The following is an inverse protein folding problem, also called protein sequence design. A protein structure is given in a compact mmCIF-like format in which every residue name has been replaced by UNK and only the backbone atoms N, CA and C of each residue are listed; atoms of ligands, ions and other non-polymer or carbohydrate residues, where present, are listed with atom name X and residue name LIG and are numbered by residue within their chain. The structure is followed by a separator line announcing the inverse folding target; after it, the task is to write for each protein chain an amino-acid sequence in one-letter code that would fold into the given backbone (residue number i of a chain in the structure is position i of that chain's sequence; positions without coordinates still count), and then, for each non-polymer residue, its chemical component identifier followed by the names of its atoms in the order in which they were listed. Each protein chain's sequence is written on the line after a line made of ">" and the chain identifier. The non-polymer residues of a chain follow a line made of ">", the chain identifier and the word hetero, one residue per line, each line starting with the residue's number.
data_IF_028740206196
#
_entry.id   IF_028740206196
#
_cell.length_a   1.000
_cell.length_b   1.000
_cell.length_c   1.000
_cell.angle_alpha   90.00
_cell.angle_beta   90.00
_cell.angle_gamma   90.00
#
_symmetry.space_group_name_H-M   'P 1'
#
loop_
_entity.id
_entity.type
_entity.pdbx_description
1 polymer ?
#
# COMPACT_ATOMS: atom_id res chain seq x y z
N UNK A 1 6.63 -25.48 -21.60
CA UNK A 1 7.05 -24.48 -21.33
C UNK A 1 6.02 -23.47 -20.66
N UNK A 2 4.51 -23.31 -21.09
CA UNK A 2 3.43 -22.55 -19.92
C UNK A 2 3.62 -22.63 -18.96
N UNK A 3 4.35 -23.42 -17.86
CA UNK A 3 4.34 -23.72 -16.52
C UNK A 3 5.21 -22.34 -15.74
N UNK A 4 6.65 -22.16 -16.69
CA UNK A 4 7.53 -21.38 -16.47
C UNK A 4 7.02 -19.83 -16.41
N UNK A 5 6.62 -19.77 -17.76
CA UNK A 5 5.79 -18.16 -17.80
C UNK A 5 4.61 -17.97 -16.62
N UNK A 6 4.00 -19.04 -16.21
CA UNK A 6 3.27 -18.90 -15.18
C UNK A 6 3.71 -18.30 -14.09
N UNK A 7 5.03 -19.25 -13.34
CA UNK A 7 5.40 -18.98 -11.87
C UNK A 7 6.27 -17.64 -12.01
N UNK A 8 7.22 -16.89 -13.36
CA UNK A 8 7.54 -15.81 -13.31
C UNK A 8 6.38 -14.95 -12.91
N UNK A 9 5.30 -14.79 -14.02
CA UNK A 9 4.44 -13.68 -13.94
C UNK A 9 3.46 -13.97 -12.52
N UNK A 10 3.36 -14.86 -12.28
CA UNK A 10 3.48 -14.99 -10.40
C UNK A 10 3.93 -14.13 -9.49
N UNK A 11 5.50 -14.70 -9.53
CA UNK A 11 6.22 -14.09 -8.97
C UNK A 11 6.78 -12.77 -8.90
N UNK A 12 6.81 -12.03 -10.78
CA UNK A 12 6.24 -10.06 -10.65
C UNK A 12 4.62 -9.54 -9.92
N UNK A 13 4.06 -10.59 -10.13
CA UNK A 13 2.58 -10.28 -9.27
C UNK A 13 2.72 -10.00 -8.50
N UNK A 14 3.67 -11.00 -7.42
CA UNK A 14 3.50 -10.97 -5.98
C UNK A 14 4.32 -9.84 -5.42
N UNK A 15 6.35 -9.44 -5.83
CA UNK A 15 7.03 -8.48 -5.59
C UNK A 15 5.76 -7.41 -6.25
N UNK A 16 5.47 -7.02 -7.27
CA UNK A 16 4.83 -5.85 -7.34
C UNK A 16 3.06 -5.35 -6.13
N UNK A 17 2.69 -6.49 -6.05
CA UNK A 17 1.97 -6.29 -5.28
C UNK A 17 2.65 -6.12 -3.32
N UNK A 18 3.94 -6.94 -3.06
CA UNK A 18 4.52 -6.61 -2.14
C UNK A 18 5.23 -4.95 -1.95
N UNK A 19 5.49 -4.83 -3.05
CA UNK A 19 5.73 -3.68 -2.79
C UNK A 19 5.36 -2.34 -3.01
N UNK A 20 4.04 -2.46 -3.33
CA UNK A 20 2.75 -1.44 -3.03
C UNK A 20 2.42 -1.65 -1.91
N UNK A 21 2.07 -2.92 -0.81
CA UNK A 21 2.01 -2.82 0.11
C UNK A 21 3.52 -1.88 1.33
N UNK A 22 4.35 -1.53 0.55
CA UNK A 22 5.65 -1.19 1.61
C UNK A 22 5.17 0.09 2.56
N UNK A 23 3.97 -0.11 2.56
CA UNK A 23 3.55 1.63 3.65
C UNK A 23 3.47 1.39 5.11
N UNK A 24 4.48 2.11 5.61
CA UNK A 24 3.96 1.84 7.01
C UNK A 24 3.84 3.27 8.10
N UNK A 25 4.04 3.39 9.76
CA UNK A 25 3.80 4.50 10.09
C UNK A 25 5.35 5.15 9.93
N UNK A 26 6.09 4.08 9.79
CA UNK A 26 7.29 4.52 9.57
C UNK A 26 7.55 5.43 8.99
N UNK A 27 6.85 5.19 7.52
CA UNK A 27 6.89 5.97 5.58
C UNK A 27 6.16 7.07 6.24
N UNK A 28 4.97 6.89 6.98
CA UNK A 28 4.35 7.98 7.16
C UNK A 28 5.07 9.29 7.99
N UNK A 29 6.00 8.67 8.86
CA UNK A 29 6.60 9.88 9.47
C UNK A 29 7.71 10.57 8.24
N UNK A 30 7.96 9.86 7.66
CA UNK A 30 8.94 10.51 6.47
C UNK A 30 8.36 11.19 6.16
N UNK A 31 7.24 10.84 5.19
CA UNK A 31 6.44 11.58 4.35
C UNK A 31 6.18 13.14 5.04
N UNK A 32 5.88 13.41 6.04
CA UNK A 32 5.78 14.52 6.59
C UNK A 32 7.13 15.41 6.84
N UNK A 33 8.25 14.35 6.75
CA UNK A 33 9.11 15.72 7.08
C UNK A 33 9.71 15.64 5.32
N UNK A 34 9.73 14.92 4.68
CA UNK A 34 9.49 15.46 3.32
C UNK A 34 8.62 16.41 2.53
N UNK A 35 7.63 16.78 3.30
CA UNK A 35 6.99 17.77 2.77
C UNK A 35 5.82 18.09 2.75
N UNK A 36 5.17 16.26 2.43
CA UNK A 36 3.48 15.81 2.54
C UNK A 36 2.70 16.27 3.66
N UNK A 37 1.68 17.11 3.07
CA UNK A 37 0.80 17.62 4.23
C UNK A 37 0.39 16.65 5.24
N UNK A 38 0.15 16.85 6.15
CA UNK A 38 -0.38 16.50 7.39
C UNK A 38 -1.80 15.55 7.00
N UNK A 39 -2.83 16.21 6.14
CA UNK A 39 -4.10 15.85 5.91
C UNK A 39 -3.99 14.69 4.62
N UNK A 40 -2.82 14.83 3.27
CA UNK A 40 -2.32 13.46 2.79
C UNK A 40 -2.17 12.44 3.61
N UNK A 41 -0.85 12.45 4.77
CA UNK A 41 -0.19 11.78 5.75
C UNK A 41 -1.81 10.79 6.44
N UNK A 42 -2.33 11.93 7.14
CA UNK A 42 -3.71 11.53 8.15
C UNK A 42 -4.46 10.36 7.15
N UNK A 43 -4.81 10.95 6.32
CA UNK A 43 -5.86 9.95 5.11
C UNK A 43 -4.84 8.92 4.42
N UNK A 44 -3.50 8.50 4.21
CA UNK A 44 -2.40 7.72 3.98
C UNK A 44 -2.62 6.39 5.29
N UNK A 45 -2.50 6.95 6.36
CA UNK A 45 -2.33 5.98 8.09
C UNK A 45 -3.67 5.79 7.90
N UNK A 46 -4.88 6.66 7.89
CA UNK A 46 -6.11 5.87 7.94
C UNK A 46 -6.66 4.47 6.84
N UNK A 47 -6.14 4.97 6.00
CA UNK A 47 -6.44 3.90 4.80
C UNK A 47 -5.27 2.36 5.18
N UNK A 48 -4.33 2.78 5.34
CA UNK A 48 -3.46 1.81 5.94
C UNK A 48 -3.88 1.25 7.39
N UNK A 49 -4.36 1.97 8.19
CA UNK A 49 -4.73 1.30 9.56
C UNK A 49 -6.08 0.43 9.50
N UNK A 50 -7.36 0.85 8.42
CA UNK A 50 -8.05 0.42 8.25
C UNK A 50 -8.39 -0.84 7.67
N UNK A 51 -6.73 -1.23 6.75
CA UNK A 51 -6.61 -2.33 6.03
C UNK A 51 -6.27 -3.50 7.36
N UNK A 52 -4.82 -2.80 8.17
CA UNK A 52 -4.55 -3.97 9.43
C UNK A 52 -5.87 -4.41 9.88
N UNK A 53 -6.42 -3.44 9.90
CA UNK A 53 -7.89 -3.77 10.82
C UNK A 53 -8.73 -4.78 10.62
N UNK A 54 -8.80 -4.88 8.94
CA UNK A 54 -9.34 -6.38 8.48
C UNK A 54 -8.74 -7.43 8.50
N UNK A 55 -7.36 -7.48 8.26
CA UNK A 55 -6.49 -8.30 7.99
C UNK A 55 -6.49 -9.07 9.31
N UNK A 56 -6.28 -8.39 10.60
CA UNK A 56 -6.79 -8.91 12.16
C UNK A 56 -7.79 -9.78 11.81
N UNK A 57 -9.25 -9.04 11.01
CA UNK A 57 -10.46 -9.62 11.31
C UNK A 57 -10.68 -11.22 10.89
N UNK A 58 -9.62 -11.09 9.53
CA UNK A 58 -9.57 -12.20 8.84
C UNK A 58 -9.05 -13.15 9.54
N UNK A 59 -7.66 -12.98 10.02
CA UNK A 59 -6.85 -13.91 10.97
C UNK A 59 -7.27 -14.50 12.31
N UNK A 60 -8.33 -13.62 12.58
CA UNK A 60 -9.25 -13.87 13.68
C UNK A 60 -10.36 -15.07 13.02
N UNK A 61 -10.43 -14.93 12.03
CA UNK A 61 -11.77 -15.92 10.92
C UNK A 61 -13.30 -15.00 11.75
N UNK A 62 -13.57 -13.68 11.96
CA UNK A 62 -14.51 -12.71 12.09
C UNK A 62 -14.58 -12.36 10.85
N UNK A 63 -13.80 -11.75 9.66
CA UNK A 63 -14.46 -11.66 8.49
C UNK A 63 -14.18 -12.41 7.90
N UNK A 64 -15.02 -12.69 7.20
CA UNK A 64 -15.02 -13.95 5.72
C UNK A 64 -14.99 -13.17 4.33
N UNK A 65 -13.92 -13.05 4.55
CA UNK A 65 -12.82 -12.39 3.20
C UNK A 65 -11.73 -12.89 3.06
N UNK A 66 -10.84 -12.92 1.41
CA UNK A 66 -9.47 -13.34 1.36
C UNK A 66 -9.02 -12.10 1.95
N UNK A 67 -7.64 -11.97 2.63
CA UNK A 67 -6.60 -10.58 2.01
C UNK A 67 -6.25 -10.50 1.19
N UNK A 68 -6.23 -11.21 0.17
CA UNK A 68 -5.82 -10.45 -1.73
C UNK A 68 -7.22 -9.52 -1.96
N UNK A 69 -8.33 -9.82 -1.58
CA UNK A 69 -9.89 -9.03 -1.56
C UNK A 69 -9.33 -7.70 -1.04
N UNK A 70 -8.54 -7.73 0.16
CA UNK A 70 -8.39 -6.80 0.98
C UNK A 70 -7.30 -5.54 0.77
N UNK A 71 -6.45 -6.48 0.22
CA UNK A 71 -5.22 -5.95 -0.48
C UNK A 71 -5.43 -5.10 -1.75
N UNK A 72 -6.75 -5.26 -2.58
CA UNK A 72 -6.88 -4.85 -3.88
C UNK A 72 -8.07 -3.52 -3.55
N UNK A 73 -8.75 -3.54 -2.28
CA UNK A 73 -9.49 -2.46 -1.93
C UNK A 73 -8.65 -1.37 -1.35
N UNK A 74 -7.90 -1.89 -0.23
CA UNK A 74 -6.13 -0.74 0.06
C UNK A 74 -5.90 -0.02 -1.04
N UNK A 75 -5.20 -1.26 -2.39
CA UNK A 75 -4.20 -0.38 -3.19
C UNK A 75 -5.17 0.63 -3.97
N UNK A 76 -6.80 0.56 -4.18
CA UNK A 76 -7.39 1.24 -4.92
C UNK A 76 -7.97 2.40 -3.87
N UNK A 77 -7.78 2.67 -2.41
CA UNK A 77 -8.47 3.15 -1.76
C UNK A 77 -7.21 4.49 -1.76
N UNK A 78 -5.69 3.83 -1.50
CA UNK A 78 -4.70 4.46 -1.30
C UNK A 78 -4.54 5.07 -3.07
N UNK A 79 -4.46 4.77 -4.24
CA UNK A 79 -4.17 5.48 -5.52
C UNK A 79 -5.00 6.54 -5.64
N UNK A 80 -6.89 6.10 -5.40
CA UNK A 80 -7.64 7.42 -5.48
C UNK A 80 -7.53 8.63 -5.09
N UNK A 81 -6.83 8.27 -3.75
CA UNK A 81 -6.34 9.38 -2.73
C UNK A 81 -4.72 10.11 -3.37
N UNK A 82 -4.00 9.52 -3.74
CA UNK A 82 -3.28 9.59 -4.77
C UNK A 82 -3.06 10.56 -5.70
N UNK A 83 -4.21 9.95 -6.52
CA UNK A 83 -4.71 11.09 -8.05
C UNK A 83 -5.02 12.65 -7.37
N UNK A 84 -5.61 12.89 -6.51
CA UNK A 84 -6.60 13.51 -5.53
C UNK A 84 -5.09 14.61 -5.44
N UNK A 85 -4.27 14.51 -4.71
CA UNK A 85 -3.26 14.96 -4.15
C UNK A 85 -1.72 15.88 -4.86
N UNK A 86 -1.33 16.71 -4.57
CA UNK A 86 -0.54 17.33 -6.00
C UNK A 86 1.09 16.58 -6.20
N UNK A 87 1.18 16.65 -7.92
CA UNK A 87 1.84 15.73 -8.32
C UNK A 87 3.34 15.62 -7.45
N UNK A 88 3.68 17.19 -6.42
CA UNK A 88 4.74 16.82 -5.36
C UNK A 88 4.47 15.75 -4.62
N UNK A 89 3.54 15.91 -4.16
CA UNK A 89 3.33 15.18 -2.63
C UNK A 89 3.23 13.68 -2.89
N UNK A 90 2.33 13.18 -4.35
CA UNK A 90 2.55 11.85 -5.18
C UNK A 90 3.87 11.30 -5.27
N UNK A 91 4.78 12.70 -5.60
CA UNK A 91 6.10 12.05 -6.21
C UNK A 91 6.84 11.76 -4.98
N UNK A 92 6.78 12.56 -3.87
CA UNK A 92 7.52 12.08 -2.46
C UNK A 92 6.88 10.92 -2.15
N UNK A 93 5.56 10.13 -2.19
CA UNK A 93 5.16 9.31 -1.50
C UNK A 93 5.59 8.04 -2.16
N UNK A 94 5.94 8.22 -3.44
CA UNK A 94 6.28 6.93 -4.39
C UNK A 94 7.48 7.26 -4.57
N UNK A 95 8.55 7.85 -4.21
CA UNK A 95 9.97 8.24 -3.82
C UNK A 95 10.24 7.50 -2.83
N UNK A 96 9.23 7.27 -1.57
CA UNK A 96 9.95 6.82 -0.22
C UNK A 96 9.11 4.95 -0.29
N UNK A 97 8.01 4.82 -0.91
CA UNK A 97 7.92 3.67 -1.09
C UNK A 97 8.69 2.61 -1.89
N UNK A 98 9.46 3.50 -2.91
CA UNK A 98 10.17 2.81 -3.96
C UNK A 98 11.70 2.60 -3.23
N UNK A 99 12.31 3.36 -2.23
CA UNK A 99 13.56 3.37 -1.77
C UNK A 99 13.69 2.32 -0.87
N UNK A 100 14.75 1.20 -1.61
CA UNK A 100 15.35 0.45 -0.33
C UNK A 100 15.44 0.43 1.01
N UNK A 101 15.61 1.92 0.85
CA UNK A 101 16.01 2.44 2.58
C UNK A 101 14.73 2.15 3.54
N UNK A 102 14.40 1.75 4.91
CA UNK A 102 12.94 2.10 5.44
C UNK A 102 13.39 3.59 6.18
#
# INVERSE_FOLDING_TARGET
>A
MMKLFFLLALSFYLTHALYQMRFSEEIASRLRSDGMSGKSVDALVKIYKDFRSREAQINAGTLRTTINDEVLVYLKQRDALLTSVSGKERKIFWDRVSSRNP
#
